data_IF_326524729192
#
_entry.id   IF_326524729192
#
_cell.length_a   1.000
_cell.length_b   1.000
_cell.length_c   1.000
_cell.angle_alpha   90.00
_cell.angle_beta   90.00
_cell.angle_gamma   90.00
#
_symmetry.space_group_name_H-M   'P 1'
#
loop_
_entity.id
_entity.type
_entity.pdbx_description
1 polymer ?
#
# COMPACT_ATOMS: atom_id res chain seq x y z
N UNK A 1 5.89 -12.75 -22.77
CA UNK A 1 5.22 -13.03 -21.15
C UNK A 1 3.99 -11.93 -21.41
N UNK A 2 2.91 -12.17 -21.55
CA UNK A 2 2.15 -11.06 -21.86
C UNK A 2 0.98 -11.20 -21.74
N UNK A 3 0.58 -12.00 -20.48
CA UNK A 3 -1.06 -12.42 -20.29
C UNK A 3 -1.30 -12.18 -18.53
N UNK A 4 0.04 -11.88 -17.85
CA UNK A 4 0.22 -11.89 -15.85
C UNK A 4 -0.69 -10.23 -15.44
N UNK A 5 -1.18 -9.31 -16.36
CA UNK A 5 -1.65 -8.16 -15.87
C UNK A 5 -3.14 -8.18 -15.43
N UNK A 6 -4.13 -9.16 -15.73
CA UNK A 6 -5.31 -9.17 -15.83
C UNK A 6 -5.84 -9.87 -14.77
N UNK A 7 -5.34 -11.50 -14.83
CA UNK A 7 -5.72 -12.03 -13.65
C UNK A 7 -4.74 -11.49 -11.98
N UNK A 8 -3.94 -11.17 -12.28
CA UNK A 8 -3.80 -9.77 -11.09
C UNK A 8 -4.51 -8.75 -10.27
N UNK A 9 -5.31 -8.16 -11.61
CA UNK A 9 -5.71 -6.68 -11.14
C UNK A 9 -7.21 -7.22 -11.02
N UNK A 10 -7.98 -8.58 -11.06
CA UNK A 10 -9.22 -9.30 -11.03
C UNK A 10 -8.82 -10.18 -9.78
N UNK A 11 -7.98 -10.45 -9.28
CA UNK A 11 -7.87 -11.38 -7.85
C UNK A 11 -7.75 -9.72 -6.61
N UNK A 12 -7.06 -8.85 -6.92
CA UNK A 12 -7.39 -7.91 -6.13
C UNK A 12 -8.44 -6.94 -6.13
N UNK A 13 -9.39 -6.99 -6.84
CA UNK A 13 -10.79 -6.17 -7.15
C UNK A 13 -11.31 -7.08 -6.10
N UNK A 14 -11.07 -8.80 -6.47
CA UNK A 14 -11.82 -9.40 -5.59
C UNK A 14 -11.99 -9.33 -4.07
N UNK A 15 -10.12 -9.22 -3.61
CA UNK A 15 -9.71 -9.11 -2.47
C UNK A 15 -10.38 -7.64 -1.57
N UNK A 16 -10.69 -6.86 -2.52
CA UNK A 16 -10.93 -5.30 -2.10
C UNK A 16 -13.08 -5.39 -1.82
N UNK A 17 -13.38 -6.54 -2.52
CA UNK A 17 -14.81 -6.62 -2.46
C UNK A 17 -15.06 -7.72 -1.34
N UNK A 18 -14.61 -8.58 -1.17
CA UNK A 18 -14.52 -9.54 -0.11
C UNK A 18 -14.26 -8.73 0.81
N UNK A 19 -12.92 -7.57 0.94
CA UNK A 19 -12.71 -7.03 2.36
C UNK A 19 -13.79 -6.18 2.56
N UNK A 20 -14.43 -5.26 2.05
CA UNK A 20 -15.39 -4.46 1.98
C UNK A 20 -16.89 -5.22 2.40
N UNK A 21 -17.30 -6.35 1.96
CA UNK A 21 -18.22 -7.43 2.30
C UNK A 21 -18.09 -7.84 3.72
N UNK A 22 -16.77 -7.86 4.01
CA UNK A 22 -16.77 -8.51 5.77
C UNK A 22 -17.22 -7.36 6.38
N UNK A 23 -16.17 -6.26 6.08
CA UNK A 23 -16.68 -4.65 6.95
C UNK A 23 -17.77 -4.37 7.21
N UNK A 24 -18.71 -4.37 6.13
CA UNK A 24 -20.05 -3.83 6.00
C UNK A 24 -20.89 -4.86 7.05
N UNK A 25 -20.58 -5.99 6.29
CA UNK A 25 -21.80 -7.52 7.09
C UNK A 25 -20.68 -7.44 8.55
N UNK A 26 -19.94 -8.03 8.70
CA UNK A 26 -19.45 -8.77 9.83
C UNK A 26 -18.47 -7.66 10.79
N UNK A 27 -18.64 -6.14 10.50
CA UNK A 27 -17.91 -5.33 10.91
C UNK A 27 -16.31 -4.92 10.90
N UNK A 28 -15.70 -3.81 11.26
CA UNK A 28 -14.36 -3.53 10.69
C UNK A 28 -13.25 -4.58 11.67
N UNK A 29 -13.04 -5.61 10.95
CA UNK A 29 -11.79 -6.39 11.61
C UNK A 29 -10.65 -6.28 10.98
N UNK A 30 -9.24 -7.00 11.28
CA UNK A 30 -8.17 -6.71 11.12
C UNK A 30 -7.92 -7.33 9.61
N UNK A 31 -8.91 -8.47 9.65
CA UNK A 31 -8.78 -9.01 8.25
C UNK A 31 -9.26 -8.37 7.27
N UNK A 32 -10.34 -7.60 7.58
CA UNK A 32 -11.17 -7.02 6.48
C UNK A 32 -10.09 -5.83 5.92
N UNK A 33 -9.93 -4.90 6.97
CA UNK A 33 -8.95 -3.71 6.55
C UNK A 33 -8.00 -4.47 5.43
N UNK A 34 -7.26 -5.41 6.36
CA UNK A 34 -5.80 -5.89 5.55
C UNK A 34 -6.37 -6.59 3.49
N UNK A 35 -7.22 -6.63 3.65
CA UNK A 35 -7.77 -7.00 2.17
C UNK A 35 -7.85 -5.72 1.67
N UNK A 36 -8.40 -4.99 2.34
CA UNK A 36 -8.98 -3.85 1.51
C UNK A 36 -7.81 -2.75 1.01
N UNK A 37 -6.92 -2.88 2.06
CA UNK A 37 -5.27 -1.97 1.70
C UNK A 37 -4.97 -2.78 1.02
N UNK A 38 -4.79 -4.28 0.48
CA UNK A 38 -3.77 -4.83 -0.38
C UNK A 38 -4.54 -4.66 -1.79
N UNK A 39 -5.98 -4.35 -1.74
CA UNK A 39 -7.00 -4.16 -3.04
C UNK A 39 -6.31 -2.58 -3.67
N UNK A 40 -6.54 -1.99 -2.34
CA UNK A 40 -6.20 -0.32 -2.86
C UNK A 40 -4.83 -0.10 -3.43
N UNK A 41 -4.08 -0.64 -2.70
CA UNK A 41 -2.58 -0.33 -3.50
C UNK A 41 -2.45 -1.26 -4.42
N UNK A 42 -2.68 -2.26 -4.80
CA UNK A 42 -2.39 -2.65 -5.58
C UNK A 42 -2.84 -1.07 -7.14
N UNK A 43 -4.61 -1.13 -7.19
CA UNK A 43 -5.08 -0.14 -7.88
C UNK A 43 -4.42 1.27 -7.68
N UNK A 44 -3.74 1.30 -7.12
CA UNK A 44 -2.39 2.93 -6.96
C UNK A 44 -1.62 2.72 -7.26
N UNK A 45 -1.02 1.45 -7.46
CA UNK A 45 -0.03 1.23 -8.74
C UNK A 45 -0.17 1.29 -9.76
N UNK A 46 -1.02 0.28 -10.36
CA UNK A 46 -1.65 -0.02 -11.43
C UNK A 46 -2.12 1.41 -12.70
N UNK A 47 -2.62 2.59 -12.24
CA UNK A 47 -2.84 3.92 -11.98
C UNK A 47 -1.45 4.54 -12.10
N UNK A 48 -0.94 4.60 -11.29
CA UNK A 48 0.64 5.20 -11.76
C UNK A 48 1.29 4.96 -12.86
N UNK A 49 1.90 3.10 -12.95
CA UNK A 49 2.35 2.57 -14.04
C UNK A 49 1.19 1.28 -14.88
N UNK A 50 0.59 1.64 -16.02
CA UNK A 50 -0.32 0.95 -16.79
C UNK A 50 0.52 0.03 -17.47
N UNK A 51 -0.09 -1.15 -16.99
CA UNK A 51 0.92 -2.32 -17.91
C UNK A 51 0.71 -2.30 -19.07
N UNK A 52 0.13 -1.29 -20.09
CA UNK A 52 -0.42 -1.11 -21.32
C UNK A 52 1.11 -0.11 -22.04
N UNK A 53 1.77 0.58 -20.93
CA UNK A 53 3.09 0.94 -21.38
C UNK A 53 4.05 0.08 -21.70
N UNK A 54 5.15 0.79 -22.53
CA UNK A 54 6.38 -0.29 -23.42
C UNK A 54 7.29 0.27 -22.04
N UNK A 55 8.03 -0.73 -21.84
CA UNK A 55 8.85 -0.70 -21.15
C UNK A 55 9.72 0.82 -21.35
N UNK A 56 9.96 1.90 -20.12
CA UNK A 56 11.14 2.97 -20.14
C UNK A 56 12.07 3.04 -19.13
N UNK A 57 13.39 2.88 -19.40
CA UNK A 57 14.59 3.09 -18.32
C UNK A 57 14.06 4.25 -17.11
N UNK A 58 13.29 5.08 -18.05
CA UNK A 58 12.90 6.41 -17.20
C UNK A 58 11.90 5.99 -15.79
N UNK A 59 11.06 4.91 -16.27
CA UNK A 59 10.27 4.28 -14.93
C UNK A 59 10.29 3.38 -14.24
N UNK A 60 11.83 2.35 -14.90
CA UNK A 60 12.49 1.99 -13.73
C UNK A 60 13.43 2.77 -12.36
N UNK A 61 13.78 3.80 -13.12
CA UNK A 61 14.48 4.64 -12.12
C UNK A 61 13.78 5.34 -10.94
N UNK A 62 12.71 5.52 -11.59
CA UNK A 62 11.23 6.34 -10.29
C UNK A 62 10.71 5.46 -9.62
N UNK A 63 10.67 3.71 -9.95
CA UNK A 63 10.21 2.99 -8.77
C UNK A 63 11.53 2.60 -7.89
N UNK A 64 12.94 2.74 -8.56
CA UNK A 64 13.65 2.49 -7.50
C UNK A 64 14.06 3.67 -6.56
N UNK A 65 14.32 4.56 -6.97
CA UNK A 65 13.83 6.11 -6.13
C UNK A 65 12.49 5.94 -4.89
N UNK A 66 11.75 5.67 -5.51
CA UNK A 66 10.43 6.03 -4.84
C UNK A 66 10.56 4.65 -3.81
N UNK A 67 10.86 3.11 -3.91
CA UNK A 67 11.51 2.39 -3.47
C UNK A 67 12.13 2.88 -2.26
N UNK A 68 13.40 3.06 -2.55
CA UNK A 68 14.73 4.05 -1.66
C UNK A 68 13.82 4.58 -1.08
N UNK A 69 13.11 6.09 -1.19
CA UNK A 69 12.34 6.41 -0.27
C UNK A 69 11.41 5.90 1.05
N UNK A 70 10.67 5.27 0.02
CA UNK A 70 9.47 4.15 0.93
C UNK A 70 10.20 3.66 1.82
N UNK A 71 11.12 2.75 1.77
CA UNK A 71 11.96 1.84 2.80
C UNK A 71 12.91 2.97 4.06
N UNK A 72 13.55 4.24 3.58
CA UNK A 72 13.72 5.38 4.49
C UNK A 72 12.29 5.67 5.21
N UNK A 73 11.46 5.92 4.61
CA UNK A 73 10.25 6.32 5.43
C UNK A 73 9.56 5.41 6.51
N UNK A 74 9.58 4.25 5.83
CA UNK A 74 9.38 2.86 6.92
C UNK A 74 10.15 3.15 8.09
N UNK A 75 11.42 2.98 8.24
CA UNK A 75 11.99 2.78 9.71
C UNK A 75 11.70 3.76 10.37
N UNK A 76 11.36 5.13 9.98
CA UNK A 76 11.16 6.57 10.56
C UNK A 76 9.63 6.13 11.32
N UNK A 77 8.27 5.84 10.41
CA UNK A 77 7.15 5.77 11.10
C UNK A 77 7.26 4.64 11.85
N UNK A 78 7.91 3.93 11.63
CA UNK A 78 8.14 2.34 12.29
C UNK A 78 8.77 2.78 14.04
N UNK A 79 9.47 3.82 14.01
CA UNK A 79 10.27 4.60 15.11
C UNK A 79 9.15 5.26 16.04
N UNK A 80 8.61 6.35 15.37
CA UNK A 80 6.97 7.24 15.46
C UNK A 80 6.50 6.13 16.14
N UNK A 81 5.68 4.60 15.28
CA UNK A 81 4.84 4.46 16.38
C UNK A 81 4.85 3.15 17.52
N UNK A 82 6.05 2.97 17.46
CA UNK A 82 6.91 2.46 18.91
C UNK A 82 7.14 3.25 20.04
N UNK A 83 7.03 4.41 19.63
CA UNK A 83 7.48 5.88 20.67
C UNK A 83 6.01 6.21 21.41
N UNK A 84 4.99 6.26 20.20
CA UNK A 84 3.22 6.02 20.55
C UNK A 84 2.67 5.21 21.60
N UNK A 85 3.24 3.95 21.59
CA UNK A 85 2.92 3.00 22.19
C UNK A 85 3.61 2.99 23.25
N UNK A 86 5.11 3.18 23.15
CA UNK A 86 5.21 3.43 24.76
C UNK A 86 5.17 4.31 25.60
N UNK A 87 4.53 5.42 25.25
CA UNK A 87 4.05 6.48 26.12
C UNK A 87 3.07 6.39 26.29
N UNK A 88 1.89 5.34 25.87
CA UNK A 88 0.80 4.78 26.07
C UNK A 88 -0.45 5.81 25.36
N UNK A 89 -0.21 6.38 24.19
CA UNK A 89 -0.91 7.38 23.18
C UNK A 89 -1.59 6.54 22.71
N UNK A 90 -1.20 5.33 21.87
CA UNK A 90 -1.55 4.09 21.50
C UNK A 90 -1.54 2.84 22.70
N UNK A 91 -2.85 2.44 23.10
CA UNK A 91 -2.92 1.49 23.93
C UNK A 91 -2.83 0.39 23.60
N UNK A 92 -3.41 0.01 22.27
CA UNK A 92 -3.76 -1.49 21.62
C UNK A 92 -2.75 -1.49 20.72
N UNK A 93 -2.15 -2.64 20.77
CA UNK A 93 -0.89 -3.24 20.49
C UNK A 93 -1.61 -3.19 18.56
N UNK A 94 -2.82 -3.62 18.77
CA UNK A 94 -3.45 -4.27 17.08
C UNK A 94 -3.32 -2.77 16.29
N UNK A 95 -3.92 -2.23 17.26
CA UNK A 95 -4.14 -0.52 16.35
C UNK A 95 -3.28 -0.02 15.60
N UNK A 96 -1.67 -0.59 16.75
CA UNK A 96 -0.44 0.22 16.26
C UNK A 96 0.03 -0.57 15.32
N UNK A 97 -0.04 -1.93 15.12
CA UNK A 97 0.18 -2.42 14.25
C UNK A 97 -0.81 -2.46 12.61
N UNK A 98 -1.72 -2.39 12.81
CA UNK A 98 -2.80 -1.81 11.75
C UNK A 98 -2.47 -0.30 11.17
N UNK A 99 -2.34 0.72 11.99
CA UNK A 99 -1.58 1.97 11.59
C UNK A 99 0.19 1.69 10.98
N UNK A 100 1.06 1.10 11.19
CA UNK A 100 1.85 0.80 10.73
C UNK A 100 1.89 0.17 9.28
N UNK A 101 0.77 -1.02 9.18
CA UNK A 101 0.96 -1.80 8.02
C UNK A 101 0.06 -0.46 6.35
N UNK A 102 -0.54 0.25 7.27
CA UNK A 102 -1.70 1.07 6.37
C UNK A 102 -0.67 2.18 6.14
N UNK A 103 0.24 2.60 6.64
CA UNK A 103 1.40 3.78 6.34
C UNK A 103 2.40 2.95 5.51
N UNK A 104 2.81 1.85 5.67
CA UNK A 104 3.61 1.09 4.53
C UNK A 104 3.19 1.08 3.58
N UNK A 105 1.72 0.56 3.45
CA UNK A 105 1.40 0.27 2.06
C UNK A 105 0.84 1.20 1.45
N UNK A 106 0.22 2.45 1.88
CA UNK A 106 0.14 3.58 1.47
C UNK A 106 1.93 4.49 0.81
N UNK A 107 2.83 4.43 1.63
CA UNK A 107 3.54 4.92 1.16
C UNK A 107 4.40 4.77 -0.08
N UNK A 108 4.69 4.13 -0.26
CA UNK A 108 4.65 3.89 -1.35
C UNK A 108 4.03 3.99 -2.68
N UNK A 109 3.53 3.76 -3.08
CA UNK A 109 2.03 4.72 -4.15
C UNK A 109 2.24 5.47 -4.32
N UNK A 110 2.50 6.73 -2.84
CA UNK A 110 2.34 8.16 -2.57
C UNK A 110 4.13 8.55 -3.05
N UNK A 111 4.62 8.03 -2.94
CA UNK A 111 6.04 8.30 -3.48
C UNK A 111 6.17 8.06 -4.31
N UNK A 112 5.45 7.15 -5.65
CA UNK A 112 5.76 7.17 -6.84
C UNK A 112 4.80 8.13 -7.60
N UNK A 113 3.75 8.47 -7.15
CA UNK A 113 3.08 9.54 -7.37
C UNK A 113 3.59 10.53 -7.28
N UNK A 114 4.24 11.24 -6.41
CA UNK A 114 5.03 12.58 -6.08
C UNK A 114 6.38 12.65 -7.30
N UNK A 115 6.81 11.48 -7.42
CA UNK A 115 7.58 11.55 -8.10
C UNK A 115 7.72 11.09 -9.83
N UNK A 116 6.64 10.43 -9.97
CA UNK A 116 6.32 10.45 -11.43
C UNK A 116 5.31 12.04 -12.11
N UNK A 117 4.85 12.95 -11.26
CA UNK A 117 4.43 14.08 -11.38
C UNK A 117 5.97 15.48 -11.58
N UNK A 118 6.78 14.80 -10.96
CA UNK A 118 7.95 15.82 -11.13
C UNK A 118 9.07 15.42 -12.05
N UNK A 119 9.06 14.19 -12.88
CA UNK A 119 9.82 13.79 -14.32
C UNK A 119 8.99 14.64 -14.83
#
# INVERSE_FOLDING_TARGET
MKHMPMINRLLFAVLLIYGGYLTLFDGPSPYSIILMLVGISQLAVDLVFPAAETYDERQEKIKMKSGQLSYVLSIVYVFIVLTLVQWKVVDDIMTALLCVLFIQVMTFPVTLFIYNRRS
#
